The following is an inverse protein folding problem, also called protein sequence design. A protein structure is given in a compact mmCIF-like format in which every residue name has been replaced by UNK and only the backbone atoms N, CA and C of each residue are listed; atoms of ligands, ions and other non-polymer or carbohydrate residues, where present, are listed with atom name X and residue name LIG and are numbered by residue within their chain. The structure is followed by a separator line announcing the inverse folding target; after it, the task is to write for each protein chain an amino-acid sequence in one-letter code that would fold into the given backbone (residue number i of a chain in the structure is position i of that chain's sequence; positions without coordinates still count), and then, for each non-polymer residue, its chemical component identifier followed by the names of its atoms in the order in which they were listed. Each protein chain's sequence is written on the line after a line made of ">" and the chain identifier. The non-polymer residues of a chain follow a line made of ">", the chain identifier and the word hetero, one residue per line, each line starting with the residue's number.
data_IF_451521191080
#
_entry.id   IF_451521191080
#
_cell.length_a   1.000
_cell.length_b   1.000
_cell.length_c   1.000
_cell.angle_alpha   90.00
_cell.angle_beta   90.00
_cell.angle_gamma   90.00
#
_symmetry.space_group_name_H-M   'P 1'
#
loop_
_entity.id
_entity.type
_entity.pdbx_description
1 polymer ?
#
# COMPACT_ATOMS: atom_id res chain seq x y z
N UNK A 1 19.84 -5.58 3.54
CA UNK A 1 19.03 -6.07 4.41
C UNK A 1 17.43 -5.85 3.88
N UNK A 2 16.64 -6.81 3.73
CA UNK A 2 15.41 -6.39 3.51
C UNK A 2 14.69 -6.85 4.68
N UNK A 3 13.61 -5.81 4.83
CA UNK A 3 12.53 -5.69 5.66
C UNK A 3 11.11 -5.98 5.31
N UNK A 4 10.37 -7.09 6.13
CA UNK A 4 9.11 -7.24 5.84
C UNK A 4 7.67 -6.78 6.83
N UNK A 5 7.03 -6.53 6.47
CA UNK A 5 5.71 -6.43 7.61
C UNK A 5 4.77 -6.55 7.04
N UNK A 6 3.72 -7.39 8.08
CA UNK A 6 2.27 -7.63 7.65
C UNK A 6 1.46 -6.72 8.80
N UNK A 7 0.50 -6.35 8.00
CA UNK A 7 -0.54 -5.11 8.13
C UNK A 7 -1.98 -5.92 8.43
N UNK A 8 -2.39 -6.11 9.76
CA UNK A 8 -4.01 -6.73 9.65
C UNK A 8 -4.96 -5.30 9.42
N UNK A 9 -5.65 -5.35 8.70
CA UNK A 9 -7.03 -3.88 8.83
C UNK A 9 -8.07 -4.45 9.16
N UNK A 10 -8.73 -4.32 9.92
CA UNK A 10 -10.37 -4.03 10.04
C UNK A 10 -10.85 -2.92 10.17
N UNK A 11 -12.76 -2.82 8.85
CA UNK A 11 -13.04 -1.55 8.63
C UNK A 11 -13.90 -1.19 9.68
N UNK A 12 -13.89 -0.08 10.33
CA UNK A 12 -14.63 0.10 11.06
C UNK A 12 -16.28 -0.01 11.17
N UNK A 13 -16.04 0.53 10.17
CA UNK A 13 -17.94 0.02 9.82
C UNK A 13 -18.03 -1.08 8.24
N UNK A 14 -19.00 -1.51 7.87
CA UNK A 14 -19.60 -2.25 6.93
C UNK A 14 -18.98 -1.69 5.25
N UNK A 15 -18.36 -2.04 4.78
CA UNK A 15 -17.87 -1.41 3.42
C UNK A 15 -17.63 -2.29 2.22
N UNK A 16 -17.71 -1.87 1.10
CA UNK A 16 -18.01 -2.70 -0.16
C UNK A 16 -16.40 -2.08 -0.40
N UNK A 17 -15.59 -3.13 -1.19
CA UNK A 17 -14.43 -2.70 -1.34
C UNK A 17 -14.31 -3.70 -2.69
N UNK A 18 -13.20 -2.55 -3.98
CA UNK A 18 -12.93 -3.37 -4.97
C UNK A 18 -12.42 -4.13 -5.05
N UNK A 19 -12.66 -5.45 -5.81
CA UNK A 19 -11.87 -7.24 -5.68
C UNK A 19 -10.28 -6.86 -6.03
N UNK A 20 -10.38 -5.68 -6.69
CA UNK A 20 -8.59 -5.14 -6.74
C UNK A 20 -7.88 -3.98 -6.01
N UNK A 21 -7.72 -4.21 -4.70
CA UNK A 21 -7.17 -2.82 -4.02
C UNK A 21 -5.34 -2.57 -3.99
N UNK A 22 -4.43 -3.22 -4.63
CA UNK A 22 -3.25 -3.36 -4.94
C UNK A 22 -2.76 -1.76 -5.61
N UNK A 23 -3.49 -1.17 -6.38
CA UNK A 23 -3.30 0.57 -6.66
C UNK A 23 -3.77 1.35 -5.34
N UNK A 24 -4.56 0.98 -4.36
CA UNK A 24 -4.95 1.70 -3.37
C UNK A 24 -4.02 1.58 -2.00
N UNK A 25 -3.65 0.49 -2.01
CA UNK A 25 -2.19 0.15 -1.01
C UNK A 25 -1.26 0.49 -1.78
N UNK A 26 -0.89 0.36 -3.05
CA UNK A 26 0.54 1.14 -3.06
C UNK A 26 0.50 2.43 -2.80
N UNK A 27 -0.87 3.29 -3.03
CA UNK A 27 -0.96 4.77 -2.59
C UNK A 27 -0.65 5.08 -1.46
N UNK A 28 -1.51 4.20 -0.53
CA UNK A 28 -1.29 4.19 0.90
C UNK A 28 -0.03 4.13 1.35
N UNK A 29 0.77 3.28 0.94
CA UNK A 29 1.75 3.51 1.13
C UNK A 29 2.86 4.41 1.22
N UNK A 30 2.72 4.48 -0.05
CA UNK A 30 3.93 6.21 -0.36
C UNK A 30 2.93 7.43 0.38
N UNK A 31 1.94 7.37 0.41
CA UNK A 31 1.40 8.41 1.57
C UNK A 31 2.09 8.26 2.92
N UNK A 32 1.79 7.54 3.46
CA UNK A 32 2.70 6.86 4.49
C UNK A 32 4.04 7.23 4.71
N UNK A 33 4.85 6.46 3.59
CA UNK A 33 6.54 7.47 3.58
C UNK A 33 6.12 8.65 3.44
N UNK A 34 6.22 9.52 2.57
CA UNK A 34 5.88 10.73 2.55
C UNK A 34 5.19 11.68 4.06
N UNK A 35 4.48 10.91 4.70
CA UNK A 35 4.05 11.41 6.15
C UNK A 35 5.53 11.41 7.16
N UNK A 36 6.44 10.20 7.20
CA UNK A 36 7.43 10.61 7.74
C UNK A 36 8.80 11.19 7.06
N UNK A 37 8.62 10.91 5.99
CA UNK A 37 9.82 11.47 5.05
C UNK A 37 9.12 11.99 3.34
N UNK A 38 9.18 13.19 3.58
CA UNK A 38 8.54 13.74 2.07
C UNK A 38 9.68 13.34 1.05
N UNK A 39 10.84 13.55 0.93
CA UNK A 39 12.47 13.41 0.05
C UNK A 39 12.15 11.88 -0.28
N UNK A 40 11.89 10.87 0.65
CA UNK A 40 11.95 9.92 0.17
C UNK A 40 10.58 9.32 -0.24
N UNK A 41 9.79 9.80 -0.12
CA UNK A 41 8.50 9.57 -1.15
C UNK A 41 8.74 9.84 -2.42
N UNK A 42 8.99 11.17 -2.56
CA UNK A 42 9.24 11.71 -4.03
C UNK A 42 10.63 10.41 -4.91
N UNK A 43 11.30 10.12 -4.14
CA UNK A 43 12.35 9.04 -4.87
C UNK A 43 11.58 8.18 -4.93
N UNK A 44 10.98 7.29 -4.19
CA UNK A 44 10.42 6.26 -4.21
C UNK A 44 9.57 6.27 -5.49
N UNK A 45 8.54 7.40 -5.90
CA UNK A 45 7.75 7.39 -6.44
C UNK A 45 8.04 7.65 -7.75
N UNK A 46 8.87 9.09 -7.77
CA UNK A 46 9.40 9.78 -9.44
C UNK A 46 10.63 8.81 -10.22
N UNK A 47 11.47 7.75 -9.10
CA UNK A 47 13.22 7.18 -10.07
C UNK A 47 12.63 6.49 -10.74
N UNK A 48 13.39 6.87 -12.28
CA UNK A 48 13.67 5.87 -13.29
C UNK A 48 14.39 4.59 -12.66
N UNK A 49 14.01 3.43 -12.20
CA UNK A 49 14.54 2.53 -11.96
C UNK A 49 13.67 1.87 -11.01
N UNK A 50 14.27 0.29 -10.53
CA UNK A 50 13.25 -0.80 -9.98
C UNK A 50 13.22 0.01 -8.89
N UNK A 51 11.68 -0.02 -8.68
CA UNK A 51 11.99 0.06 -7.38
C UNK A 51 12.09 -0.97 -5.80
N UNK A 52 12.36 -0.36 -4.80
CA UNK A 52 13.19 -1.44 -3.72
C UNK A 52 12.61 -1.52 -3.11
N UNK A 53 11.26 -1.46 -3.40
CA UNK A 53 10.07 -2.34 -2.40
C UNK A 53 8.75 -2.80 -3.16
N UNK A 54 8.15 -3.46 -2.41
CA UNK A 54 6.62 -4.56 -2.83
C UNK A 54 5.60 -4.14 -1.72
N UNK A 55 4.44 -3.83 -2.45
CA UNK A 55 3.43 -3.94 -1.68
C UNK A 55 2.49 -5.11 -2.13
N UNK A 56 1.59 -5.89 -1.17
CA UNK A 56 0.73 -6.75 -1.92
C UNK A 56 -0.33 -6.03 -1.60
N UNK A 57 -1.49 -7.11 -2.30
CA UNK A 57 -2.79 -6.31 -2.69
C UNK A 57 -3.33 -6.79 -0.84
N UNK A 58 -4.68 -6.11 -0.42
CA UNK A 58 -5.30 -6.80 0.83
C UNK A 58 -5.81 -7.71 0.67
N UNK A 59 -5.53 -8.72 1.23
CA UNK A 59 -6.38 -10.48 1.16
C UNK A 59 -7.08 -10.42 2.45
N UNK A 60 -8.14 -11.72 2.26
CA UNK A 60 -9.20 -11.67 3.31
C UNK A 60 -10.48 -11.16 3.84
N UNK A 61 -10.88 -10.37 2.77
CA UNK A 61 -11.92 -9.52 2.88
C UNK A 61 -13.01 -10.57 1.23
N UNK A 62 -13.99 -10.49 1.38
CA UNK A 62 -15.17 -11.21 0.94
C UNK A 62 -15.82 -10.16 -0.44
N UNK A 63 -15.04 -10.53 -1.44
CA UNK A 63 -15.82 -9.65 -2.64
C UNK A 63 -17.06 -9.73 -2.77
N UNK A 64 -17.64 -8.31 -2.96
CA UNK A 64 -19.07 -8.59 -3.63
C UNK A 64 -19.29 -8.62 -4.94
N UNK A 65 -19.34 -10.13 -5.49
CA UNK A 65 -19.64 -10.06 -7.10
C UNK A 65 -21.10 -9.75 -7.25
#
# INVERSE_FOLDING_TARGET
>A
MLISWVLTVQPDEPVAVSANLGRAAHAWFLDRVRAADPALAEELHGGQGVRPFTVSDLTGFKNLV
#
